data_IF_510760943701
#
_entry.id   IF_510760943701
#
_cell.length_a   1.000
_cell.length_b   1.000
_cell.length_c   1.000
_cell.angle_alpha   90.00
_cell.angle_beta   90.00
_cell.angle_gamma   90.00
#
_symmetry.space_group_name_H-M   'P 1'
#
loop_
_entity.id
_entity.type
_entity.pdbx_description
1 polymer ?
#
# COMPACT_ATOMS: atom_id res chain seq x y z
N UNK A 1 -5.86 -19.54 15.53
CA UNK A 1 -6.22 -18.18 15.00
C UNK A 1 -5.07 -18.00 13.36
N UNK A 2 -5.93 -18.03 12.49
CA UNK A 2 -4.92 -17.66 11.58
C UNK A 2 -4.66 -16.32 11.33
N UNK A 3 -3.85 -15.48 11.54
CA UNK A 3 -3.24 -14.14 11.81
C UNK A 3 -3.15 -13.77 10.31
N UNK A 4 -4.22 -13.02 9.91
CA UNK A 4 -3.95 -11.92 8.65
C UNK A 4 -2.54 -10.84 8.79
N UNK A 5 -2.36 -10.46 10.05
CA UNK A 5 -1.21 -9.31 10.44
C UNK A 5 0.19 -10.23 9.73
N UNK A 6 0.47 -11.40 10.08
CA UNK A 6 2.27 -12.02 9.91
C UNK A 6 1.94 -11.91 7.86
N UNK A 7 1.06 -12.13 7.37
CA UNK A 7 1.53 -12.23 5.71
C UNK A 7 1.20 -11.03 5.73
N UNK A 8 0.64 -9.50 6.10
CA UNK A 8 0.95 -8.51 5.72
C UNK A 8 2.39 -7.50 6.03
N UNK A 9 2.33 -7.90 7.25
CA UNK A 9 3.90 -7.47 7.78
C UNK A 9 5.11 -7.78 6.55
N UNK A 10 4.93 -9.80 6.04
CA UNK A 10 6.08 -10.17 5.33
C UNK A 10 5.88 -8.68 3.79
N UNK A 11 4.46 -8.97 3.37
CA UNK A 11 4.30 -7.68 2.20
C UNK A 11 5.20 -6.54 2.39
N UNK A 12 4.64 -6.15 3.59
CA UNK A 12 5.07 -4.81 3.55
C UNK A 12 7.02 -4.50 3.77
N UNK A 13 7.46 -5.92 4.48
CA UNK A 13 8.66 -5.96 4.71
C UNK A 13 9.30 -6.26 3.62
N UNK A 14 8.74 -6.98 2.58
CA UNK A 14 9.27 -7.15 1.05
C UNK A 14 9.15 -6.03 0.87
N UNK A 15 8.29 -5.28 0.77
CA UNK A 15 7.81 -4.26 -0.07
C UNK A 15 9.18 -2.98 0.19
N UNK A 16 9.30 -2.68 1.72
CA UNK A 16 10.64 -1.66 2.28
C UNK A 16 11.92 -2.37 1.84
N UNK A 17 11.95 -3.59 1.90
CA UNK A 17 13.38 -4.48 1.69
C UNK A 17 13.36 -4.23 -0.02
N UNK A 18 12.94 -3.93 -0.91
CA UNK A 18 12.95 -4.23 -2.59
C UNK A 18 13.01 -2.68 -2.75
N UNK A 19 12.54 -1.64 -1.64
CA UNK A 19 12.75 -0.25 -1.73
C UNK A 19 13.87 0.38 -1.37
N UNK A 20 14.58 -0.67 -0.36
CA UNK A 20 15.76 -0.31 -0.08
C UNK A 20 16.69 -0.81 -0.75
N UNK A 21 17.10 -1.67 -1.37
CA UNK A 21 17.47 -1.95 -2.46
C UNK A 21 17.40 -1.13 -3.63
N UNK A 22 16.43 -0.51 -4.17
CA UNK A 22 16.20 0.28 -4.86
C UNK A 22 16.90 1.88 -4.69
N UNK A 23 16.78 2.00 -3.76
CA UNK A 23 17.28 3.55 -2.85
C UNK A 23 19.09 3.23 -3.12
N UNK A 24 19.56 2.34 -2.64
CA UNK A 24 21.34 2.01 -2.47
C UNK A 24 21.70 1.53 -4.18
N UNK A 25 20.82 1.20 -4.59
CA UNK A 25 21.11 1.07 -6.54
C UNK A 25 21.30 2.01 -6.61
N UNK A 26 20.17 3.15 -7.10
CA UNK A 26 19.57 4.06 -8.02
C UNK A 26 19.68 5.79 -7.29
N UNK A 27 20.38 5.51 -5.74
CA UNK A 27 20.74 6.88 -5.15
C UNK A 27 19.70 8.32 -5.07
N UNK A 28 18.31 8.04 -5.49
CA UNK A 28 17.14 8.29 -5.36
C UNK A 28 16.58 8.98 -3.84
N UNK A 29 16.81 9.97 -3.11
CA UNK A 29 16.69 10.19 -2.40
C UNK A 29 15.67 10.87 -1.59
N UNK A 30 14.95 10.50 -0.53
CA UNK A 30 13.58 10.98 0.11
C UNK A 30 12.51 10.71 0.32
N UNK A 31 11.89 10.58 -1.03
CA UNK A 31 10.78 11.01 -1.59
C UNK A 31 9.95 9.72 -0.78
N UNK A 32 10.01 8.55 -1.20
CA UNK A 32 9.88 6.94 -1.26
C UNK A 32 9.60 6.69 0.03
N UNK A 33 10.32 7.23 1.44
CA UNK A 33 10.02 6.79 2.65
C UNK A 33 8.62 7.27 3.29
N UNK A 34 8.38 8.50 2.44
CA UNK A 34 6.84 8.96 3.02
C UNK A 34 5.65 7.69 2.51
N UNK A 35 6.24 7.31 1.08
CA UNK A 35 5.22 6.72 0.63
C UNK A 35 5.36 5.02 1.41
N UNK A 36 5.89 4.96 1.95
CA UNK A 36 6.01 3.48 2.26
C UNK A 36 5.69 3.55 3.80
N UNK A 37 6.01 4.73 4.31
CA UNK A 37 5.13 4.65 5.64
C UNK A 37 3.71 4.78 5.42
N UNK A 38 3.02 5.55 4.27
CA UNK A 38 1.85 5.51 3.96
C UNK A 38 1.23 4.30 3.77
N UNK A 39 1.94 3.70 2.67
CA UNK A 39 1.15 2.03 2.48
C UNK A 39 1.43 1.53 3.43
N UNK A 40 2.74 1.54 4.15
CA UNK A 40 2.31 0.47 5.64
C UNK A 40 0.94 0.94 6.23
N UNK A 41 1.34 1.89 6.98
CA UNK A 41 -0.08 2.13 8.18
C UNK A 41 -1.62 2.22 7.30
N UNK A 42 -1.56 3.05 6.42
CA UNK A 42 -2.58 2.59 5.68
C UNK A 42 -3.69 1.55 4.76
N UNK A 43 -2.66 0.79 4.86
CA UNK A 43 -2.79 -0.75 4.30
C UNK A 43 -2.99 -1.74 5.74
N UNK A 44 -2.67 -1.48 6.84
CA UNK A 44 -2.88 -2.16 7.87
C UNK A 44 -3.80 -1.55 8.15
N UNK A 45 -4.30 -0.66 8.66
CA UNK A 45 -5.30 0.07 8.56
C UNK A 45 -6.57 -0.34 7.96
N UNK A 46 -6.77 -0.47 6.43
CA UNK A 46 -7.47 -0.79 5.63
C UNK A 46 -7.76 -2.17 5.78
N UNK A 47 -6.90 -3.07 5.80
CA UNK A 47 -7.31 -4.78 5.85
C UNK A 47 -8.05 -5.15 7.41
N UNK A 48 -7.25 -4.20 8.47
CA UNK A 48 -8.10 -4.53 9.67
C UNK A 48 -9.52 -4.14 10.14
N UNK A 49 -9.52 -2.88 9.30
CA UNK A 49 -11.21 -2.21 9.02
C UNK A 49 -12.07 -3.44 8.12
N UNK A 50 -11.62 -3.88 6.71
CA UNK A 50 -12.65 -4.44 6.26
C UNK A 50 -12.43 -6.32 6.64
N UNK A 51 -11.55 -6.56 7.47
CA UNK A 51 -11.89 -7.69 8.54
C UNK A 51 -12.92 -7.52 9.22
N UNK A 52 -12.41 -6.61 10.37
CA UNK A 52 -13.75 -6.05 11.73
C UNK A 52 -15.12 -5.88 10.66
N UNK A 53 -15.44 -5.64 9.24
CA UNK A 53 -16.67 -5.66 8.86
C UNK A 53 -16.93 -7.15 8.57
N UNK A 54 -15.96 -7.39 8.00
CA UNK A 54 -16.70 -9.28 7.97
C UNK A 54 -16.92 -9.93 8.97
N UNK A 55 -16.54 -9.42 10.48
CA UNK A 55 -16.52 -10.05 11.53
C UNK A 55 -17.88 -10.18 11.83
N UNK A 56 -18.56 -8.68 11.49
CA UNK A 56 -19.84 -8.38 11.75
C UNK A 56 -20.74 -8.69 10.79
N UNK A 57 -20.56 -8.86 9.60
CA UNK A 57 -21.34 -9.13 8.35
C UNK A 57 -20.30 -9.79 7.09
N UNK A 58 -20.85 -11.06 7.05
CA UNK A 58 -20.18 -11.50 5.91
C UNK A 58 -20.29 -11.27 4.28
N UNK A 59 -19.17 -10.74 3.67
CA UNK A 59 -18.98 -10.19 2.49
C UNK A 59 -19.45 -8.86 2.23
N UNK A 60 -18.73 -8.57 3.57
CA UNK A 60 -18.55 -7.19 3.50
C UNK A 60 -17.03 -6.43 3.51
N UNK A 61 -16.03 -7.89 3.19
CA UNK A 61 -14.78 -7.48 3.30
C UNK A 61 -14.44 -6.82 1.91
N UNK A 62 -14.71 -7.23 0.72
CA UNK A 62 -14.37 -7.55 -0.31
C UNK A 62 -14.64 -5.82 -1.19
N UNK A 63 -16.41 -5.18 -0.59
CA UNK A 63 -16.51 -3.83 -0.69
C UNK A 63 -15.74 -2.79 -0.20
N UNK A 64 -15.38 -3.08 1.01
CA UNK A 64 -15.00 -2.27 2.54
C UNK A 64 -13.70 -2.05 1.62
N UNK A 65 -12.79 -3.16 1.83
CA UNK A 65 -11.29 -3.32 0.75
C UNK A 65 -11.23 -2.55 -0.12
N UNK A 66 -12.11 -2.24 -1.06
CA UNK A 66 -12.24 -2.01 -2.41
C UNK A 66 -12.21 -0.75 -2.42
N UNK A 67 -13.47 0.37 -1.83
CA UNK A 67 -13.93 1.60 -1.32
C UNK A 67 -12.87 2.29 -0.61
N UNK A 68 -12.39 1.35 0.08
CA UNK A 68 -11.01 1.47 0.94
C UNK A 68 -9.63 2.59 0.13
N UNK A 69 -9.29 1.34 -0.44
CA UNK A 69 -8.48 0.99 -1.68
C UNK A 69 -8.48 2.40 -2.69
N UNK A 70 -9.40 2.71 -3.41
CA UNK A 70 -9.97 3.76 -3.86
C UNK A 70 -9.78 5.21 -3.03
N UNK A 71 -10.03 5.19 -1.98
CA UNK A 71 -9.94 6.57 -0.82
C UNK A 71 -7.99 6.76 -0.31
N UNK A 72 -7.67 5.78 -0.64
CA UNK A 72 -6.27 5.54 -0.05
C UNK A 72 -5.04 5.77 -1.56
N UNK A 73 -5.78 5.40 -2.53
CA UNK A 73 -5.18 5.98 -3.42
C UNK A 73 -5.13 7.17 -3.64
N UNK A 74 -6.25 7.76 -3.55
CA UNK A 74 -6.70 9.42 -3.81
C UNK A 74 -5.64 10.25 -2.72
N UNK A 75 -6.11 9.83 -1.52
CA UNK A 75 -4.95 10.47 -0.72
C UNK A 75 -3.41 9.84 -0.52
N UNK A 76 -2.88 8.97 -1.03
CA UNK A 76 -1.56 8.84 -1.40
C UNK A 76 -0.95 9.83 -2.34
N UNK A 77 -2.02 9.99 -3.53
CA UNK A 77 -1.76 11.62 -4.63
C UNK A 77 -1.39 12.62 -3.99
N UNK A 78 -2.88 13.05 -2.58
CA UNK A 78 -2.62 14.11 -2.60
C UNK A 78 -1.53 14.40 -1.01
N UNK A 79 -0.89 13.18 -0.38
CA UNK A 79 0.16 13.30 0.44
C UNK A 79 1.46 13.29 -0.10
N UNK A 80 1.34 12.31 -0.95
CA UNK A 80 3.07 11.95 -1.80
C UNK A 80 3.27 12.78 -2.82
N UNK A 81 2.56 12.71 -3.98
CA UNK A 81 2.31 13.29 -5.55
C UNK A 81 2.46 14.94 -5.47
N UNK A 82 1.50 15.45 -4.44
CA UNK A 82 1.45 17.05 -4.47
C UNK A 82 2.19 17.60 -4.13
N UNK A 83 3.41 17.06 -2.72
CA UNK A 83 4.41 17.83 -2.20
C UNK A 83 5.57 17.86 -3.10
N UNK A 84 5.51 16.95 -4.16
CA UNK A 84 6.49 16.31 -5.68
C UNK A 84 5.94 17.04 -6.52
N UNK A 85 5.07 17.77 -6.97
CA UNK A 85 4.76 19.05 -7.69
C UNK A 85 5.52 20.06 -7.22
N UNK A 86 4.59 20.47 -6.14
CA UNK A 86 4.87 21.93 -5.55
C UNK A 86 6.12 22.19 -5.17
N UNK A 87 7.69 21.15 -5.32
CA UNK A 87 9.10 20.87 -4.80
C UNK A 87 9.49 21.23 -6.80
N UNK A 88 8.85 21.24 -7.64
CA UNK A 88 9.66 21.19 -8.78
C UNK A 88 10.30 20.27 -9.49
N UNK A 89 10.55 19.08 -8.89
CA UNK A 89 11.39 17.97 -9.20
C UNK A 89 11.44 18.09 -10.44
N UNK A 90 13.12 17.59 -10.89
CA UNK A 90 13.05 17.58 -12.11
C UNK A 90 12.95 16.07 -12.88
N UNK A 91 12.75 15.18 -11.46
CA UNK A 91 12.44 14.21 -12.19
C UNK A 91 11.03 13.38 -11.62
N UNK A 92 10.42 14.43 -11.31
CA UNK A 92 8.66 14.64 -10.88
C UNK A 92 7.99 13.26 -11.57
N UNK A 93 8.25 12.96 -12.93
CA UNK A 93 7.65 12.22 -13.82
C UNK A 93 8.12 10.74 -13.61
N UNK A 94 9.26 10.46 -13.31
CA UNK A 94 9.99 9.20 -12.78
C UNK A 94 9.33 8.58 -11.81
N UNK A 95 9.71 10.04 -10.68
CA UNK A 95 9.13 9.50 -8.79
C UNK A 95 7.81 8.88 -8.98
N UNK A 96 6.68 10.53 -9.69
CA UNK A 96 5.38 9.63 -10.03
C UNK A 96 5.05 8.54 -10.65
N UNK A 97 5.70 7.56 -11.20
CA UNK A 97 5.48 6.59 -12.28
C UNK A 97 5.94 5.39 -11.33
N UNK A 98 6.96 5.58 -10.46
CA UNK A 98 7.42 4.90 -9.28
C UNK A 98 6.75 4.98 -8.24
N UNK A 99 6.04 5.52 -7.51
CA UNK A 99 5.32 5.74 -6.83
C UNK A 99 3.65 4.55 -7.11
N UNK A 100 3.13 5.34 -8.49
CA UNK A 100 2.24 4.57 -9.16
C UNK A 100 2.36 2.89 -9.14
N UNK A 101 3.88 2.83 -9.74
CA UNK A 101 3.84 1.18 -9.88
C UNK A 101 3.70 0.66 -8.15
N UNK A 102 4.53 1.12 -7.40
CA UNK A 102 5.10 0.26 -6.66
C UNK A 102 3.43 0.25 -5.15
N UNK A 103 2.41 1.55 -5.32
CA UNK A 103 1.15 1.49 -5.09
C UNK A 103 0.24 0.39 -5.58
N UNK A 104 0.11 0.35 -7.38
CA UNK A 104 -0.33 -0.87 -7.70
C UNK A 104 0.43 -2.28 -7.23
N UNK A 105 1.40 -2.83 -7.43
CA UNK A 105 2.16 -3.91 -6.45
C UNK A 105 1.71 -4.43 -5.49
N UNK A 106 1.63 -3.06 -4.55
CA UNK A 106 1.51 -3.26 -2.97
C UNK A 106 -0.53 -3.78 -2.94
N UNK A 107 -1.53 -2.78 -4.01
CA UNK A 107 -2.32 -3.03 -4.02
C UNK A 107 -2.78 -4.82 -4.32
N UNK A 108 -1.88 -5.33 -5.48
CA UNK A 108 -2.55 -6.56 -5.43
C UNK A 108 -1.83 -7.41 -4.81
N UNK A 109 -0.71 -7.62 -3.87
CA UNK A 109 -0.39 -8.18 -3.06
C UNK A 109 -1.41 -8.27 -2.06
N UNK A 110 -1.84 -7.22 -1.27
CA UNK A 110 -2.69 -7.37 -0.08
C UNK A 110 -3.93 -7.61 -0.84
N UNK A 111 -4.54 -7.75 -2.18
CA UNK A 111 -5.77 -8.11 -2.87
C UNK A 111 -5.48 -9.48 -2.73
N UNK A 112 -4.52 -9.85 -3.36
CA UNK A 112 -3.83 -11.60 -3.35
C UNK A 112 -3.92 -12.35 -2.17
N UNK A 113 -3.84 -11.77 -0.97
CA UNK A 113 -3.51 -12.04 0.43
C UNK A 113 -4.97 -12.47 1.31
N UNK A 114 -5.52 -11.38 0.60
CA UNK A 114 -7.17 -11.13 1.33
C UNK A 114 -8.36 -12.12 0.58
N UNK A 115 -7.58 -12.27 -0.85
CA UNK A 115 -8.53 -13.61 -1.63
C UNK A 115 -7.97 -15.20 -1.37
N UNK A 116 -6.87 -15.03 -0.84
CA UNK A 116 -6.16 -16.57 -0.69
C UNK A 116 -6.82 -16.37 0.94
N UNK A 117 -6.53 -15.99 1.85
CA UNK A 117 -6.86 -15.59 3.25
C UNK A 117 -8.68 -15.86 2.99
N UNK A 118 -9.56 -15.29 2.70
CA UNK A 118 -11.17 -15.25 2.61
C UNK A 118 -11.50 -16.93 2.05
N UNK A 119 -10.91 -17.03 1.14
CA UNK A 119 -10.82 -18.59 0.79
C UNK A 119 -10.39 -19.54 1.75
N UNK A 120 -9.60 -19.45 2.62
CA UNK A 120 -9.47 -20.48 3.42
C UNK A 120 -9.85 -20.56 5.06
N UNK A 121 -10.88 -19.40 5.03
CA UNK A 121 -11.77 -19.06 6.03
C UNK A 121 -13.18 -20.05 5.76
#
# INVERSE_FOLDING_TARGET
MKTWALPLILVYGLGLFLHGLSYYIAGNAAIFWVGDAYWVGTGISLFGLAQTLEEQKKGRFIPAYFVGGILRMLLGLGAVILPLAMRDDPNFNSNALQFVGAYIFVLIAESALAVFWIKKQ
#
